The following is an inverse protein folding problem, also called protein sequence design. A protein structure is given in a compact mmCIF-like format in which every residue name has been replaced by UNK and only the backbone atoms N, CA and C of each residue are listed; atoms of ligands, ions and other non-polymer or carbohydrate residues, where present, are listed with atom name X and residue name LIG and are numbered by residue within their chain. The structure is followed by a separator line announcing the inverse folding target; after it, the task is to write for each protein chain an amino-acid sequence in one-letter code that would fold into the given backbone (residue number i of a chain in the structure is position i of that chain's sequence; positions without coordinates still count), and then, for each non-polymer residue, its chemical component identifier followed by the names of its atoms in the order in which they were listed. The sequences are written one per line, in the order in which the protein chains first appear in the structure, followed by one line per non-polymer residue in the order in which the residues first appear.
data_IF_587535365866
#
_entry.id   IF_587535365866
#
_cell.length_a   1.000
_cell.length_b   1.000
_cell.length_c   1.000
_cell.angle_alpha   90.00
_cell.angle_beta   90.00
_cell.angle_gamma   90.00
#
_symmetry.space_group_name_H-M   'P 1'
#
loop_
_entity.id
_entity.type
_entity.pdbx_description
1 polymer ?
#
# COMPACT_ATOMS: atom_id res chain seq x y z
N UNK A 1 -56.00 -4.25 36.30
CA UNK A 1 -55.79 -5.47 35.32
C UNK A 1 -54.31 -5.92 34.76
N UNK A 2 -53.67 -6.37 35.80
CA UNK A 2 -52.22 -6.57 35.76
C UNK A 2 -51.63 -7.89 34.92
N UNK A 3 -50.91 -7.76 34.12
CA UNK A 3 -50.51 -8.68 33.19
C UNK A 3 -49.28 -9.14 33.26
N UNK A 4 -48.81 -9.93 34.07
CA UNK A 4 -47.58 -10.66 34.27
C UNK A 4 -47.39 -11.46 33.57
N UNK A 5 -45.87 -10.60 32.60
CA UNK A 5 -44.88 -11.61 31.75
C UNK A 5 -43.46 -11.92 32.84
N UNK A 6 -44.09 -13.25 32.35
CA UNK A 6 -42.94 -13.81 33.62
C UNK A 6 -41.68 -14.40 32.31
N UNK A 7 -40.55 -13.57 32.74
CA UNK A 7 -39.32 -14.17 31.93
C UNK A 7 -38.49 -15.35 32.52
N UNK A 8 -38.31 -16.52 31.58
CA UNK A 8 -38.02 -17.54 31.66
C UNK A 8 -35.96 -17.66 32.52
N UNK A 9 -36.07 -18.00 33.85
CA UNK A 9 -34.39 -17.49 33.87
C UNK A 9 -33.72 -19.56 33.27
N UNK A 10 -32.61 -18.65 32.07
CA UNK A 10 -31.96 -19.89 31.39
C UNK A 10 -30.76 -20.09 32.31
N UNK A 11 -30.31 -21.19 33.08
CA UNK A 11 -29.54 -21.96 33.80
C UNK A 11 -27.76 -22.50 33.19
N UNK A 12 -27.72 -21.53 33.03
CA UNK A 12 -26.10 -21.84 32.64
C UNK A 12 -25.33 -23.16 33.25
N UNK A 13 -24.98 -23.90 32.66
CA UNK A 13 -24.29 -25.07 32.77
C UNK A 13 -22.95 -25.28 32.85
N UNK A 14 -22.16 -24.74 33.59
CA UNK A 14 -20.41 -25.23 34.15
C UNK A 14 -20.40 -25.85 33.31
N UNK A 15 -19.76 -26.28 32.21
CA UNK A 15 -18.71 -27.41 31.53
C UNK A 15 -17.54 -27.01 31.89
N UNK A 16 -16.66 -27.99 33.08
CA UNK A 16 -15.16 -28.01 33.39
C UNK A 16 -14.27 -28.31 31.77
N UNK A 17 -13.23 -27.94 31.85
CA UNK A 17 -12.35 -28.73 30.59
C UNK A 17 -11.75 -30.21 31.08
N UNK A 18 -11.76 -30.97 30.81
CA UNK A 18 -10.72 -31.99 31.23
C UNK A 18 -9.86 -32.27 30.42
N UNK A 19 -8.45 -31.70 31.56
CA UNK A 19 -7.41 -31.87 31.35
C UNK A 19 -6.89 -33.39 30.73
N UNK A 20 -6.59 -33.34 29.06
CA UNK A 20 -5.74 -34.08 28.86
C UNK A 20 -4.40 -34.20 28.49
N UNK A 21 -3.68 -34.46 29.35
CA UNK A 21 -1.90 -34.71 29.01
C UNK A 21 -1.66 -35.25 28.08
N UNK A 22 -0.67 -35.23 26.68
CA UNK A 22 -0.34 -35.81 25.72
C UNK A 22 0.64 -35.12 25.35
N UNK A 23 1.75 -36.06 25.99
CA UNK A 23 2.93 -35.58 25.47
C UNK A 23 3.50 -35.89 23.73
N UNK A 24 3.73 -34.67 23.19
CA UNK A 24 3.97 -35.25 21.84
C UNK A 24 5.45 -34.51 21.60
N UNK A 25 5.91 -35.48 21.04
CA UNK A 25 7.45 -34.84 20.36
C UNK A 25 7.91 -34.43 19.55
N UNK A 26 8.91 -33.52 18.96
CA UNK A 26 9.54 -32.62 18.04
C UNK A 26 9.29 -32.70 16.93
N UNK A 27 8.46 -32.76 16.53
CA UNK A 27 8.51 -32.86 14.91
C UNK A 27 9.71 -31.72 14.60
N UNK A 28 10.39 -32.47 13.89
CA UNK A 28 11.97 -32.01 12.90
C UNK A 28 11.25 -31.36 12.02
N UNK A 29 10.77 -29.85 11.89
CA UNK A 29 10.59 -29.31 10.71
C UNK A 29 11.88 -29.52 9.87
N UNK A 30 12.08 -30.21 8.71
CA UNK A 30 12.88 -30.62 7.76
C UNK A 30 12.81 -29.59 6.62
N UNK A 31 13.55 -28.36 7.34
CA UNK A 31 13.64 -27.06 6.15
C UNK A 31 14.62 -27.45 4.87
N UNK A 32 13.82 -28.16 4.09
CA UNK A 32 14.20 -28.39 2.62
C UNK A 32 14.17 -26.88 2.02
N UNK A 33 15.21 -26.90 1.42
CA UNK A 33 15.90 -25.66 0.50
C UNK A 33 15.06 -25.76 -0.47
N UNK A 34 13.90 -24.92 -0.42
CA UNK A 34 13.11 -24.04 -1.45
C UNK A 34 13.93 -22.98 -2.44
N UNK A 35 14.94 -23.67 -3.31
CA UNK A 35 15.48 -22.95 -4.14
C UNK A 35 14.68 -23.31 -5.32
N UNK A 36 13.47 -22.16 -5.25
CA UNK A 36 12.68 -21.26 -6.18
C UNK A 36 13.56 -20.76 -7.53
N UNK A 37 14.57 -21.12 -8.14
CA UNK A 37 14.79 -20.53 -9.23
C UNK A 37 13.19 -20.12 -10.00
N UNK A 38 12.96 -18.54 -9.63
CA UNK A 38 12.23 -18.38 -10.51
C UNK A 38 12.87 -16.78 -11.10
N UNK A 39 13.98 -17.12 -12.09
CA UNK A 39 14.32 -15.96 -13.18
C UNK A 39 12.91 -15.10 -13.49
N UNK A 40 12.47 -14.82 -13.21
CA UNK A 40 11.64 -13.59 -13.16
C UNK A 40 11.88 -12.34 -13.57
N UNK A 41 12.62 -11.64 -15.03
CA UNK A 41 13.15 -10.33 -15.01
C UNK A 41 12.44 -9.70 -14.29
N UNK A 42 13.90 -9.38 -13.78
CA UNK A 42 12.95 -8.17 -12.58
C UNK A 42 13.58 -6.83 -12.58
N UNK A 43 12.41 -6.37 -12.72
CA UNK A 43 12.23 -4.39 -12.86
C UNK A 43 13.58 -3.93 -12.21
N UNK A 44 14.22 -3.15 -12.86
CA UNK A 44 14.86 -2.18 -12.60
C UNK A 44 15.15 -2.03 -11.47
N UNK A 45 14.22 -1.13 -10.49
CA UNK A 45 14.25 -0.97 -9.15
C UNK A 45 14.06 -1.91 -8.38
N UNK A 46 13.89 -3.09 -8.71
CA UNK A 46 14.69 -4.04 -7.72
C UNK A 46 15.80 -4.19 -6.98
N UNK A 47 16.57 -3.54 -7.53
CA UNK A 47 18.13 -3.50 -7.27
C UNK A 47 18.23 -2.78 -5.60
N UNK A 48 18.94 -3.92 -4.97
CA UNK A 48 19.43 -3.99 -3.13
C UNK A 48 19.76 -2.12 -2.97
N UNK A 49 19.13 -1.85 -2.31
CA UNK A 49 19.81 -0.91 -1.73
C UNK A 49 21.15 -0.64 -1.15
N UNK A 50 22.01 0.43 -1.26
CA UNK A 50 23.64 0.10 -0.98
C UNK A 50 23.35 0.13 0.53
N UNK A 51 23.94 -0.86 1.46
CA UNK A 51 23.74 -0.59 2.64
C UNK A 51 24.16 0.06 3.96
N UNK A 52 24.98 1.60 3.17
CA UNK A 52 25.56 2.26 4.41
C UNK A 52 24.78 3.88 3.82
N UNK A 53 24.28 4.09 3.14
CA UNK A 53 23.32 5.95 2.50
C UNK A 53 22.78 5.87 3.45
N UNK A 54 22.34 6.84 4.39
CA UNK A 54 21.67 7.20 4.98
C UNK A 54 20.03 7.96 4.05
N UNK A 55 18.87 7.65 4.28
CA UNK A 55 17.79 7.99 3.46
C UNK A 55 17.91 9.60 3.69
N UNK A 56 18.05 10.98 2.53
CA UNK A 56 18.32 11.89 2.56
C UNK A 56 16.74 12.82 3.21
N UNK A 57 15.72 12.33 3.33
CA UNK A 57 14.99 12.40 3.16
C UNK A 57 13.93 12.14 4.55
N UNK A 58 13.65 13.31 5.71
CA UNK A 58 13.01 13.19 6.52
C UNK A 58 11.31 13.75 7.01
N UNK A 59 10.48 12.90 7.67
CA UNK A 59 9.04 13.54 8.07
C UNK A 59 8.77 15.11 8.39
N UNK A 60 9.55 15.58 8.95
CA UNK A 60 9.65 17.20 9.79
C UNK A 60 10.40 18.11 8.73
N UNK A 61 10.77 17.21 7.10
CA UNK A 61 11.63 18.38 6.91
C UNK A 61 10.60 18.57 5.53
N UNK A 62 9.86 17.56 4.97
CA UNK A 62 9.11 17.84 4.37
C UNK A 62 7.83 18.06 4.04
N UNK A 63 6.67 18.88 3.50
CA UNK A 63 5.01 18.66 3.47
C UNK A 63 4.42 17.29 2.94
N UNK A 64 3.47 17.12 4.49
CA UNK A 64 2.70 15.61 3.99
C UNK A 64 2.48 15.14 2.37
N UNK A 65 2.33 16.19 1.91
CA UNK A 65 1.33 15.95 0.68
C UNK A 65 2.81 15.57 -0.59
N UNK A 66 3.86 15.85 -0.04
CA UNK A 66 4.99 15.27 -0.80
C UNK A 66 6.01 13.93 -0.44
N UNK A 67 4.95 13.45 0.51
CA UNK A 67 5.54 12.03 1.50
C UNK A 67 5.99 11.02 0.41
N UNK A 68 4.62 11.24 -0.21
CA UNK A 68 4.56 9.73 -1.57
C UNK A 68 5.85 9.58 -2.30
N UNK A 69 6.42 10.57 -2.27
CA UNK A 69 7.49 10.74 -3.30
C UNK A 69 9.17 11.15 -2.95
N UNK A 70 9.02 11.19 -1.34
CA UNK A 70 10.03 11.19 -0.55
C UNK A 70 10.43 10.62 0.92
N UNK A 71 9.43 10.13 1.30
CA UNK A 71 9.82 9.20 2.23
C UNK A 71 9.48 6.99 1.76
N UNK A 72 10.29 6.56 2.54
CA UNK A 72 10.35 5.09 2.03
C UNK A 72 9.55 4.99 3.27
N UNK A 73 8.30 3.41 2.85
CA UNK A 73 7.60 2.65 3.63
C UNK A 73 7.36 3.26 4.69
N UNK A 74 8.52 2.20 5.44
CA UNK A 74 9.21 2.15 6.67
C UNK A 74 8.75 2.96 7.66
N UNK A 75 9.16 4.53 6.92
CA UNK A 75 8.75 6.05 7.80
C UNK A 75 7.84 6.30 8.26
N UNK A 76 6.85 5.45 8.06
CA UNK A 76 5.41 5.92 7.98
C UNK A 76 5.02 5.10 9.74
N UNK A 77 6.01 5.87 10.70
CA UNK A 77 4.98 5.79 11.90
C UNK A 77 3.88 6.08 12.25
N UNK A 78 3.06 5.96 13.41
CA UNK A 78 1.70 5.76 13.86
C UNK A 78 1.75 7.85 13.62
N UNK A 79 2.71 8.86 14.10
CA UNK A 79 2.74 10.09 14.22
C UNK A 79 2.32 10.65 13.24
N UNK A 80 3.43 9.93 11.68
CA UNK A 80 3.36 10.52 10.38
C UNK A 80 2.29 10.06 9.77
N UNK A 81 1.38 8.71 10.18
CA UNK A 81 0.04 8.07 9.89
C UNK A 81 -1.03 8.87 10.08
N UNK A 82 -0.93 9.64 11.62
CA UNK A 82 -1.97 10.49 12.07
C UNK A 82 -1.93 11.71 11.10
N UNK A 83 -0.75 12.30 10.78
CA UNK A 83 -0.83 13.45 10.17
C UNK A 83 -1.33 13.82 8.32
N UNK A 84 -0.09 12.91 8.09
CA UNK A 84 -0.96 12.30 6.75
C UNK A 84 -2.37 12.04 6.61
N UNK A 85 -3.61 11.72 7.35
CA UNK A 85 -4.77 11.42 7.55
C UNK A 85 -5.22 12.76 7.75
N UNK A 86 -4.83 13.52 8.67
CA UNK A 86 -5.30 14.72 9.39
C UNK A 86 -5.03 15.80 7.68
N UNK A 87 -4.27 15.40 7.32
CA UNK A 87 -3.73 16.35 6.28
C UNK A 87 -4.91 16.27 4.86
N UNK A 88 -4.94 15.27 4.90
CA UNK A 88 -5.53 15.05 3.36
C UNK A 88 -7.29 15.09 3.76
N UNK A 89 -7.44 14.84 5.34
CA UNK A 89 -9.43 15.19 5.88
C UNK A 89 -9.55 16.58 5.75
N UNK A 90 -8.30 17.50 5.82
CA UNK A 90 -7.99 18.77 5.44
C UNK A 90 -8.20 19.40 4.46
N UNK A 91 -7.88 18.85 3.52
CA UNK A 91 -8.39 19.44 1.80
C UNK A 91 -9.31 19.08 1.46
N UNK A 92 -10.20 20.02 1.46
CA UNK A 92 -11.22 20.72 0.81
C UNK A 92 -11.20 19.99 -0.70
N UNK A 93 -11.84 19.75 -1.65
CA UNK A 93 -11.84 19.29 -2.83
C UNK A 93 -12.26 20.37 -3.48
N UNK A 94 -11.08 21.23 -4.01
CA UNK A 94 -11.64 22.47 -4.61
C UNK A 94 -11.71 22.25 -6.29
N UNK A 95 -11.33 21.03 -6.84
CA UNK A 95 -11.89 20.40 -8.41
C UNK A 95 -11.34 19.55 -8.06
N UNK A 96 -12.19 18.57 -8.06
CA UNK A 96 -11.99 16.99 -8.89
C UNK A 96 -13.03 16.42 -8.97
N UNK A 97 -13.56 15.60 -9.65
CA UNK A 97 -14.81 14.78 -10.15
C UNK A 97 -14.89 13.84 -8.83
N UNK A 98 -15.93 13.26 -8.67
CA UNK A 98 -16.00 11.87 -7.95
C UNK A 98 -15.38 11.12 -6.93
N UNK A 99 -14.31 10.54 -8.06
CA UNK A 99 -13.19 9.72 -8.27
C UNK A 99 -12.19 10.27 -7.30
N UNK A 100 -12.12 11.69 -7.10
CA UNK A 100 -10.56 12.57 -6.17
C UNK A 100 -11.47 12.23 -4.49
N UNK A 101 -12.83 12.73 -4.76
CA UNK A 101 -13.42 12.48 -3.73
C UNK A 101 -13.58 10.95 -2.83
N UNK A 102 -13.88 9.89 -3.48
CA UNK A 102 -13.84 8.75 -3.11
C UNK A 102 -12.64 8.34 -2.29
N UNK A 103 -11.68 8.52 -3.30
CA UNK A 103 -10.02 8.37 -2.76
C UNK A 103 -9.88 9.40 -1.64
N UNK A 104 -9.65 10.55 -1.82
CA UNK A 104 -9.68 11.02 -0.42
C UNK A 104 -10.51 10.74 1.03
N UNK A 105 -11.71 10.55 0.39
CA UNK A 105 -12.32 8.93 1.75
C UNK A 105 -11.34 8.08 2.14
N UNK A 106 -10.45 7.30 0.95
CA UNK A 106 -9.95 6.29 1.07
C UNK A 106 -10.55 4.85 0.60
N UNK A 107 -10.94 4.96 -0.51
CA UNK A 107 -12.01 4.31 -1.74
C UNK A 107 -10.07 3.87 -2.17
N UNK A 108 -9.49 2.90 -2.40
CA UNK A 108 -8.61 2.24 -2.84
C UNK A 108 -8.67 2.27 -4.18
N UNK A 109 -10.06 1.68 -4.83
CA UNK A 109 -10.58 2.05 -6.10
C UNK A 109 -10.22 2.97 -6.74
N UNK A 110 -10.89 4.13 -5.91
CA UNK A 110 -10.95 5.64 -6.79
C UNK A 110 -9.86 5.30 -6.66
N UNK A 111 -8.79 5.69 -5.64
CA UNK A 111 -7.25 5.88 -5.71
C UNK A 111 -6.85 5.72 -6.76
N UNK A 112 -7.20 4.23 -6.69
CA UNK A 112 -5.90 3.66 -8.13
C UNK A 112 -6.23 4.39 -9.17
N UNK A 113 -7.72 4.23 -9.76
CA UNK A 113 -8.37 5.41 -10.67
C UNK A 113 -7.87 6.51 -11.16
N UNK A 114 -8.09 7.45 -10.09
CA UNK A 114 -7.09 8.59 -10.34
C UNK A 114 -6.19 8.53 -10.55
N UNK A 115 -4.87 7.89 -9.85
CA UNK A 115 -3.39 7.81 -10.39
C UNK A 115 -3.42 7.10 -12.02
N UNK A 116 -4.28 6.44 -12.03
CA UNK A 116 -4.27 6.11 -13.81
C UNK A 116 -4.78 6.77 -14.23
N UNK A 117 -5.81 7.95 -14.57
CA UNK A 117 -6.02 8.96 -15.25
C UNK A 117 -4.78 10.17 -15.18
N UNK A 118 -4.14 10.07 -14.06
CA UNK A 118 -3.05 10.78 -13.87
C UNK A 118 -1.69 10.59 -14.97
N UNK A 119 -1.30 9.32 -15.34
CA UNK A 119 -0.12 9.18 -16.43
C UNK A 119 -0.11 9.19 -17.35
N UNK A 120 0.84 9.88 -18.02
CA UNK A 120 1.94 9.82 -18.03
C UNK A 120 2.65 11.04 -16.54
N UNK A 121 3.50 11.47 -15.45
CA UNK A 121 3.37 12.28 -15.63
C UNK A 121 4.74 12.79 -15.58
N UNK A 122 4.91 13.92 -16.22
CA UNK A 122 5.64 14.44 -16.84
C UNK A 122 6.74 15.42 -15.45
N UNK A 123 5.30 16.36 -15.31
CA UNK A 123 5.65 17.52 -13.72
C UNK A 123 4.85 17.12 -12.30
N UNK A 124 5.73 17.32 -11.71
CA UNK A 124 4.64 17.06 -10.06
C UNK A 124 4.09 18.16 -9.88
N UNK A 125 2.69 18.37 -10.03
CA UNK A 125 1.54 19.52 -9.66
C UNK A 125 1.02 19.41 -8.25
N UNK A 126 1.00 20.31 -7.53
CA UNK A 126 -0.47 20.05 -6.43
C UNK A 126 -1.08 19.01 -6.45
N UNK A 127 -1.87 18.98 -7.66
CA UNK A 127 -2.34 18.16 -7.84
C UNK A 127 -2.59 16.56 -8.17
N UNK A 128 -1.65 16.31 -8.55
CA UNK A 128 -0.99 15.50 -8.58
C UNK A 128 -0.40 14.73 -7.16
N UNK A 129 0.01 15.57 -6.28
CA UNK A 129 0.70 15.98 -4.83
C UNK A 129 -0.32 15.03 -4.16
N UNK A 130 -1.72 15.60 -4.17
CA UNK A 130 -3.19 15.38 -3.80
C UNK A 130 -3.22 13.79 -4.37
N UNK A 131 -3.41 13.87 -5.12
CA UNK A 131 -4.17 12.36 -5.54
C UNK A 131 -2.99 11.32 -5.69
N UNK A 132 -1.61 11.32 -5.82
CA UNK A 132 -0.95 10.28 -4.89
C UNK A 132 -0.68 10.12 -3.35
N UNK A 133 -0.84 11.24 -2.57
CA UNK A 133 -0.82 11.21 -1.37
C UNK A 133 -2.34 10.73 -1.15
N UNK A 134 -3.52 10.51 -1.33
CA UNK A 134 -4.77 9.80 -1.55
C UNK A 134 -4.34 7.99 -1.17
N UNK A 135 -3.27 7.57 -2.59
CA UNK A 135 -2.94 6.50 -2.95
C UNK A 135 -2.13 6.02 -2.02
N UNK A 136 -1.16 7.01 -1.65
CA UNK A 136 -0.32 6.43 -0.50
C UNK A 136 -1.03 6.15 0.69
N UNK A 137 -2.04 6.87 1.63
CA UNK A 137 -2.96 6.64 2.26
C UNK A 137 -3.42 5.46 2.33
N UNK A 138 -4.08 5.08 0.58
CA UNK A 138 -4.89 3.26 1.14
C UNK A 138 -3.43 2.18 1.48
N UNK A 139 -2.55 2.88 0.52
CA UNK A 139 -1.51 1.53 0.67
C UNK A 139 -1.13 2.06 2.13
N UNK A 140 -1.01 2.88 2.75
CA UNK A 140 -0.88 2.32 4.72
C UNK A 140 -1.40 1.96 5.30
N UNK A 141 -2.61 1.80 4.46
CA UNK A 141 -4.03 1.13 4.93
C UNK A 141 -4.13 -0.89 4.56
N UNK A 142 -2.49 -1.26 4.42
CA UNK A 142 -2.55 -2.12 3.85
C UNK A 142 -3.36 -2.32 2.62
N UNK A 143 -3.63 -1.99 2.24
CA UNK A 143 -4.12 -1.93 0.05
C UNK A 143 -2.76 -2.58 -0.40
N UNK A 144 -2.62 -3.94 -0.57
CA UNK A 144 -1.37 -4.50 -1.33
C UNK A 144 -1.68 -3.41 -3.10
N UNK A 145 -2.87 -3.77 -3.51
CA UNK A 145 -3.00 -3.11 -5.03
C UNK A 145 -2.36 -1.76 -4.70
N UNK A 146 -3.03 -0.81 -4.09
CA UNK A 146 -3.06 0.68 -3.64
C UNK A 146 -1.12 1.33 -3.61
N UNK A 147 -0.58 -0.02 -2.99
CA UNK A 147 0.90 0.15 -2.27
C UNK A 147 1.77 -0.44 -3.88
N UNK A 148 1.36 -1.29 -4.85
CA UNK A 148 1.55 -1.91 -6.25
C UNK A 148 1.52 -0.68 -6.61
N UNK A 149 0.29 -0.43 -7.45
CA UNK A 149 0.23 1.14 -8.41
C UNK A 149 1.24 2.24 -7.74
N UNK A 150 0.92 2.15 -6.81
CA UNK A 150 2.05 3.48 -5.85
C UNK A 150 3.44 3.16 -6.13
N UNK A 151 4.40 2.34 -6.13
CA UNK A 151 5.38 1.47 -6.37
C UNK A 151 5.52 1.85 -8.16
N UNK A 152 4.66 1.69 -8.84
CA UNK A 152 4.50 1.64 -10.61
C UNK A 152 5.28 2.91 -10.97
N UNK A 153 4.02 4.08 -10.30
CA UNK A 153 3.70 5.23 -10.56
C UNK A 153 5.29 6.02 -9.98
N UNK A 154 5.64 5.72 -8.89
CA UNK A 154 7.20 6.82 -7.98
C UNK A 154 8.05 6.20 -9.31
N UNK A 155 8.24 4.48 -10.08
CA UNK A 155 9.44 3.97 -10.74
C UNK A 155 9.13 4.37 -12.15
N UNK A 156 8.11 5.09 -12.89
CA UNK A 156 8.07 5.64 -14.25
C UNK A 156 8.06 7.35 -13.82
N UNK A 157 7.89 7.59 -12.98
CA UNK A 157 7.68 9.32 -12.66
C UNK A 157 9.19 9.97 -12.56
N UNK A 158 9.77 10.53 -13.46
CA UNK A 158 10.87 11.61 -12.94
C UNK A 158 10.74 12.52 -11.93
N UNK A 159 11.36 11.53 -10.78
CA UNK A 159 11.65 12.48 -9.83
C UNK A 159 12.58 13.01 -9.61
N UNK A 160 12.61 14.77 -9.15
CA UNK A 160 13.43 15.29 -8.75
C UNK A 160 14.85 15.25 -8.04
N UNK A 161 14.79 13.82 -7.31
CA UNK A 161 16.19 13.35 -6.88
C UNK A 161 16.36 11.91 -7.48
N UNK A 162 17.52 11.03 -7.82
CA UNK A 162 17.90 10.27 -8.54
C UNK A 162 17.38 8.75 -7.34
N UNK A 163 16.38 8.79 -6.14
CA UNK A 163 16.40 7.99 -5.46
C UNK A 163 14.70 7.20 -5.76
N UNK A 164 14.43 7.39 -6.94
CA UNK A 164 13.17 6.71 -7.46
C UNK A 164 13.02 5.14 -7.52
N UNK A 165 14.10 4.72 -7.63
CA UNK A 165 14.15 3.22 -7.42
C UNK A 165 13.88 2.41 -6.46
N UNK A 166 14.86 2.76 -5.53
CA UNK A 166 14.79 2.40 -4.05
C UNK A 166 13.33 2.62 -3.05
N UNK A 167 12.79 3.52 -3.29
CA UNK A 167 11.09 4.23 -3.45
C UNK A 167 10.50 3.27 -3.57
N UNK A 168 10.50 2.77 -4.98
CA UNK A 168 9.46 2.31 -5.47
C UNK A 168 9.36 0.97 -5.05
N UNK A 169 10.92 0.32 -5.00
CA UNK A 169 11.58 -1.10 -3.66
C UNK A 169 10.82 -1.29 -2.82
N UNK A 170 10.59 0.12 -2.12
CA UNK A 170 10.24 0.17 -0.77
C UNK A 170 9.02 0.43 -0.77
N UNK A 171 7.82 0.38 -1.67
CA UNK A 171 6.45 0.48 -1.78
C UNK A 171 5.77 -0.79 -2.09
N UNK A 172 6.79 -1.43 -3.23
CA UNK A 172 6.72 -3.17 -3.44
C UNK A 172 6.46 -3.57 -2.29
N UNK A 173 7.94 -4.15 -1.83
CA UNK A 173 7.88 -4.38 -0.75
C UNK A 173 7.04 -4.45 0.80
N UNK A 174 6.61 -3.23 0.53
CA UNK A 174 5.49 -2.72 1.36
C UNK A 174 3.87 -3.68 1.09
N UNK A 175 3.84 -3.62 -0.30
CA UNK A 175 2.80 -3.97 -1.06
C UNK A 175 2.40 -5.47 -0.64
N UNK A 176 3.77 -6.01 -0.89
CA UNK A 176 4.22 -7.31 -1.23
C UNK A 176 3.69 -8.10 0.18
N UNK A 177 4.19 -7.33 1.02
CA UNK A 177 3.69 -7.76 2.93
C UNK A 177 2.82 -8.16 2.99
N UNK A 178 1.65 -7.21 2.24
CA UNK A 178 0.03 -7.03 2.70
C UNK A 178 -0.85 -8.10 1.94
N UNK A 179 0.29 -8.30 0.77
CA UNK A 179 -0.86 -9.01 -0.51
C UNK A 179 -0.91 -10.61 -0.02
N UNK A 180 -2.19 -10.94 0.27
CA UNK A 180 -2.83 -12.44 0.37
C UNK A 180 -2.74 -13.42 -0.57
N UNK A 181 -1.62 -12.44 -1.76
CA UNK A 181 -1.36 -13.81 -2.46
C UNK A 181 -0.03 -13.46 -3.14
N UNK A 182 1.15 -13.88 -2.96
CA UNK A 182 2.30 -13.09 -3.58
C UNK A 182 2.64 -13.35 -4.95
N UNK A 183 1.97 -14.55 -5.54
CA UNK A 183 1.82 -14.96 -7.27
C UNK A 183 1.01 -13.98 -7.91
N UNK A 184 -0.06 -14.12 -7.49
CA UNK A 184 -1.66 -13.17 -7.79
C UNK A 184 -0.92 -11.71 -7.71
N UNK A 185 0.36 -10.97 -6.82
CA UNK A 185 0.21 -9.92 -6.79
C UNK A 185 1.75 -9.37 -7.87
N UNK A 186 2.74 -10.73 -8.13
CA UNK A 186 3.51 -10.25 -9.26
C UNK A 186 2.87 -10.44 -10.60
N UNK A 187 2.06 -11.49 -11.04
CA UNK A 187 0.86 -11.28 -11.94
C UNK A 187 0.57 -10.13 -12.42
N UNK A 188 0.08 -9.34 -11.08
CA UNK A 188 -0.90 -7.83 -11.37
C UNK A 188 0.29 -6.83 -11.73
N UNK A 189 1.93 -7.01 -11.01
CA UNK A 189 2.89 -5.83 -11.22
C UNK A 189 2.91 -6.22 -13.35
N UNK A 190 3.48 -7.33 -13.55
CA UNK A 190 2.59 -7.36 -14.90
C UNK A 190 2.12 -7.03 -15.48
N UNK A 191 0.82 -6.95 -15.67
CA UNK A 191 -0.38 -6.41 -16.15
C UNK A 191 -0.30 -4.84 -15.94
N UNK A 192 0.06 -4.31 -14.86
CA UNK A 192 -0.42 -2.85 -14.73
C UNK A 192 1.10 -2.03 -15.42
N UNK A 193 2.42 -2.91 -15.47
CA UNK A 193 3.32 -2.57 -16.13
C UNK A 193 3.18 -2.26 -17.46
N UNK A 194 2.41 -3.32 -18.16
CA UNK A 194 1.76 -3.21 -19.26
C UNK A 194 1.30 -1.73 -19.44
N UNK A 195 -0.38 -1.66 -18.68
CA UNK A 195 -1.14 -1.23 -19.13
C UNK A 195 -0.73 0.61 -18.89
N UNK A 196 0.72 0.89 -17.91
CA UNK A 196 1.05 1.92 -18.12
C UNK A 196 2.18 2.67 -19.29
N UNK A 197 2.80 1.30 -19.69
CA UNK A 197 3.35 1.90 -21.10
C UNK A 197 2.68 1.94 -21.83
N UNK A 198 1.32 1.34 -22.60
CA UNK A 198 0.28 1.51 -23.37
C UNK A 198 0.09 3.12 -22.84
N UNK A 199 -0.64 3.57 -21.86
CA UNK A 199 -0.86 4.92 -22.15
C UNK A 199 0.02 5.69 -21.77
N UNK A 200 0.95 5.68 -21.86
CA UNK A 200 2.58 6.81 -21.77
C UNK A 200 2.83 6.85 -23.42
N UNK A 201 2.55 5.69 -24.32
CA UNK A 201 2.77 5.67 -25.85
C UNK A 201 1.45 6.33 -26.17
N UNK A 202 0.08 6.49 -25.66
CA UNK A 202 -0.95 7.23 -26.43
C UNK A 202 -0.83 8.67 -25.72
N UNK A 203 -0.63 9.04 -25.00
CA UNK A 203 -0.12 10.52 -24.20
C UNK A 203 1.23 11.04 -25.15
N UNK A 204 2.20 10.32 -26.19
CA UNK A 204 2.95 10.70 -27.23
C UNK A 204 2.77 10.84 -28.37
N UNK A 205 1.61 10.73 -28.42
CA UNK A 205 0.38 10.38 -30.18
C UNK A 205 -0.12 11.47 -29.94
N UNK A 206 -0.46 12.07 -29.21
CA UNK A 206 -1.32 13.21 -28.87
C UNK A 206 -1.19 14.65 -29.01
#
# INVERSE_FOLDING_TARGET
MTDDTKVPERKLRHKEPRRASAASAPLAIDRGSVAANASIDNPAWRIKRPPDRPWPFKAANVSPLQWWRTLLSDAFRDAEQILLLTTVERIGVLHGGDDLTGALAGDAAAAIGVAFSLMPIEETTLTIDIAMTALCRCALARNAAAALVLAQVIGLTGLDHGLATELAASWYTHGLRYSSNPRKFSQAEAVLLTAFQERHRDGESA
#
